data_IF_061528114259
#
_entry.id   IF_061528114259
#
_cell.length_a   1.000
_cell.length_b   1.000
_cell.length_c   1.000
_cell.angle_alpha   90.00
_cell.angle_beta   90.00
_cell.angle_gamma   90.00
#
_symmetry.space_group_name_H-M   'P 1'
#
loop_
_entity.id
_entity.type
_entity.pdbx_description
1 polymer ?
#
# COMPACT_ATOMS: atom_id res chain seq x y z
N UNK A 1 -21.67 29.66 -15.40
CA UNK A 1 -20.39 29.28 -14.19
C UNK A 1 -19.59 28.28 -14.98
N UNK A 2 -19.71 27.81 -15.73
CA UNK A 2 -18.55 26.94 -16.62
C UNK A 2 -16.99 27.99 -16.24
N UNK A 3 -16.92 29.19 -16.91
CA UNK A 3 -15.71 30.08 -16.73
C UNK A 3 -14.65 30.39 -15.75
N UNK A 4 -15.47 30.91 -14.23
CA UNK A 4 -15.03 30.92 -13.11
C UNK A 4 -13.91 29.23 -12.57
N UNK A 5 -14.90 28.16 -13.14
CA UNK A 5 -13.95 26.76 -12.66
C UNK A 5 -12.65 27.03 -13.72
N UNK A 6 -12.34 27.11 -15.23
CA UNK A 6 -11.53 27.11 -15.76
C UNK A 6 -10.47 28.39 -15.16
N UNK A 7 -10.88 29.48 -15.09
CA UNK A 7 -10.28 30.20 -14.35
C UNK A 7 -9.25 29.74 -12.69
N UNK A 8 -9.64 29.30 -12.06
CA UNK A 8 -9.62 28.43 -10.72
C UNK A 8 -8.67 27.22 -10.80
N UNK A 9 -8.66 26.80 -11.81
CA UNK A 9 -7.82 25.84 -12.73
C UNK A 9 -6.71 26.79 -12.83
N UNK A 10 -6.40 27.11 -14.07
CA UNK A 10 -5.19 28.12 -14.33
C UNK A 10 -4.63 28.68 -13.30
N UNK A 11 -5.37 29.65 -12.09
CA UNK A 11 -4.54 30.13 -11.46
C UNK A 11 -3.56 28.61 -10.22
N UNK A 12 -4.37 28.05 -10.10
CA UNK A 12 -4.11 26.81 -9.45
C UNK A 12 -2.51 25.94 -10.13
N UNK A 13 -2.84 26.09 -11.77
CA UNK A 13 -2.00 25.75 -12.29
C UNK A 13 -0.24 26.81 -12.41
N UNK A 14 -0.55 27.73 -11.97
CA UNK A 14 0.61 29.00 -12.50
C UNK A 14 1.22 28.63 -10.93
N UNK A 15 0.33 28.54 -9.96
CA UNK A 15 1.15 28.28 -8.43
C UNK A 15 2.01 26.92 -8.49
N UNK A 16 1.25 26.23 -9.25
CA UNK A 16 2.02 24.60 -9.30
C UNK A 16 3.33 24.15 -9.87
N UNK A 17 3.14 25.43 -10.83
CA UNK A 17 4.61 25.59 -11.99
C UNK A 17 6.23 26.86 -11.76
N UNK A 18 5.24 27.27 -9.77
CA UNK A 18 6.22 28.01 -10.00
C UNK A 18 7.43 27.10 -8.89
N UNK A 19 7.23 26.51 -8.66
CA UNK A 19 7.80 25.37 -7.29
C UNK A 19 9.26 24.90 -7.72
N UNK A 20 9.93 25.09 -8.88
CA UNK A 20 11.59 24.66 -9.05
C UNK A 20 12.37 25.66 -10.09
N UNK A 21 13.21 26.24 -9.04
CA UNK A 21 14.32 26.55 -9.45
C UNK A 21 15.21 27.16 -8.88
N UNK A 22 15.95 26.15 -8.31
CA UNK A 22 17.44 26.63 -7.07
C UNK A 22 18.20 25.42 -6.98
N UNK A 23 18.11 24.91 -8.32
CA UNK A 23 19.36 23.26 -8.37
C UNK A 23 20.83 24.17 -8.81
N UNK A 24 20.40 24.88 -9.06
CA UNK A 24 22.13 26.14 -9.54
C UNK A 24 23.04 26.56 -8.88
N UNK A 25 22.23 26.83 -7.55
CA UNK A 25 23.24 27.67 -6.73
C UNK A 25 24.33 26.90 -5.87
N UNK A 26 25.72 27.26 -6.03
CA UNK A 26 26.95 26.41 -6.09
C UNK A 26 26.52 26.83 -4.33
N UNK A 27 26.35 25.05 -3.45
CA UNK A 27 26.81 25.23 -1.98
C UNK A 27 28.31 25.03 -1.63
N UNK A 28 28.46 25.98 -0.50
CA UNK A 28 29.64 26.02 0.17
C UNK A 28 29.72 25.60 1.28
N UNK A 29 28.61 24.31 1.65
CA UNK A 29 28.80 23.36 2.93
C UNK A 29 30.33 22.34 2.93
N UNK A 30 30.80 22.72 3.39
CA UNK A 30 31.93 21.51 3.80
C UNK A 30 31.08 19.93 4.05
N UNK A 31 31.87 18.89 3.81
CA UNK A 31 31.36 17.41 3.89
C UNK A 31 30.06 17.71 5.36
N UNK A 32 28.85 17.67 5.36
CA UNK A 32 28.23 17.41 6.02
C UNK A 32 28.09 15.95 6.42
N UNK A 33 28.80 15.28 7.70
CA UNK A 33 28.73 14.17 8.38
C UNK A 33 26.86 14.04 7.92
N UNK A 34 26.50 12.53 7.02
CA UNK A 34 25.43 12.50 7.26
C UNK A 34 25.16 11.73 7.86
N UNK A 35 23.96 12.35 8.64
CA UNK A 35 23.24 11.59 9.36
C UNK A 35 23.15 10.12 9.27
N UNK A 36 23.49 9.19 9.96
CA UNK A 36 22.64 7.55 10.05
C UNK A 36 21.52 7.86 9.80
N UNK A 37 20.74 8.01 8.92
CA UNK A 37 19.26 7.37 8.46
C UNK A 37 19.19 6.03 9.42
N UNK A 38 18.04 5.74 10.69
CA UNK A 38 18.12 4.69 11.12
C UNK A 38 16.02 4.65 10.39
N UNK A 39 15.80 3.71 9.76
CA UNK A 39 14.83 3.70 8.99
C UNK A 39 13.81 3.98 10.00
N UNK A 40 12.88 4.77 9.67
CA UNK A 40 11.80 5.28 10.49
C UNK A 40 11.13 4.48 11.32
N UNK A 41 10.71 3.26 10.06
CA UNK A 41 9.85 2.24 10.13
C UNK A 41 10.86 0.72 9.42
N UNK A 42 10.70 -0.11 9.96
CA UNK A 42 11.42 -1.53 9.33
C UNK A 42 9.85 -2.62 9.66
N UNK A 43 9.64 -3.36 8.43
CA UNK A 43 8.77 -4.58 8.09
C UNK A 43 9.52 -5.50 8.96
N UNK A 44 10.90 -5.56 9.54
CA UNK A 44 11.23 -6.95 10.34
C UNK A 44 10.33 -6.96 11.53
N UNK A 45 10.18 -8.08 11.96
CA UNK A 45 9.44 -8.46 13.02
C UNK A 45 8.48 -9.49 12.92
N UNK A 46 7.82 -10.10 13.96
CA UNK A 46 6.77 -11.32 14.07
C UNK A 46 5.22 -10.60 13.42
N UNK A 47 4.65 -11.55 13.09
CA UNK A 47 3.17 -11.29 12.93
C UNK A 47 2.86 -12.12 12.90
N UNK A 48 1.63 -11.76 13.46
CA UNK A 48 0.23 -12.86 13.75
C UNK A 48 -1.21 -12.38 13.03
N UNK A 49 -2.23 -13.05 12.17
CA UNK A 49 -3.24 -12.74 11.70
C UNK A 49 -4.07 -13.87 11.62
N UNK A 50 -5.57 -12.83 11.79
CA UNK A 50 -6.81 -14.26 11.60
C UNK A 50 -7.23 -13.97 10.27
N UNK A 51 -8.04 -14.60 9.87
CA UNK A 51 -9.54 -14.55 8.56
C UNK A 51 -10.99 -15.45 9.51
N UNK A 52 -11.86 -15.20 8.58
CA UNK A 52 -13.59 -15.80 9.21
C UNK A 52 -14.19 -15.39 7.82
N UNK A 53 -15.08 -15.87 7.26
CA UNK A 53 -15.52 -16.03 6.32
C UNK A 53 -16.91 -17.07 6.30
N UNK A 54 -17.99 -16.72 5.66
CA UNK A 54 -18.96 -17.58 5.55
C UNK A 54 -18.93 -17.64 3.59
N UNK A 55 -19.08 -18.78 3.49
CA UNK A 55 -19.49 -19.07 1.89
C UNK A 55 -21.23 -19.93 1.79
N UNK A 56 -21.40 -19.72 0.63
CA UNK A 56 -22.45 -20.55 0.16
C UNK A 56 -22.52 -20.98 -0.93
N UNK A 57 -22.96 -21.93 -1.54
CA UNK A 57 -23.37 -22.68 -3.41
C UNK A 57 -24.36 -23.61 -3.20
N UNK A 58 -24.91 -23.79 -4.30
CA UNK A 58 -25.46 -25.12 -5.44
C UNK A 58 -24.61 -25.70 -5.91
N UNK A 59 -24.38 -26.98 -5.78
CA UNK A 59 -23.54 -28.28 -6.40
C UNK A 59 -24.56 -28.92 -7.28
N UNK A 60 -24.85 -28.83 -8.89
CA UNK A 60 -25.70 -29.81 -9.32
C UNK A 60 -24.63 -30.61 -10.22
N UNK A 61 -25.11 -31.95 -10.45
CA UNK A 61 -23.76 -33.00 -10.86
C UNK A 61 -24.61 -33.60 -11.90
N UNK A 62 -24.83 -32.64 -13.24
CA UNK A 62 -25.58 -33.27 -13.90
C UNK A 62 -27.47 -34.04 -13.36
N UNK A 63 -27.65 -33.04 -12.95
CA UNK A 63 -29.56 -33.27 -12.74
C UNK A 63 -29.00 -34.38 -11.57
N UNK A 64 -28.06 -34.70 -10.76
CA UNK A 64 -28.03 -35.28 -9.45
C UNK A 64 -27.20 -34.42 -8.73
N UNK A 65 -28.22 -33.85 -7.89
CA UNK A 65 -27.79 -33.11 -6.11
C UNK A 65 -27.43 -34.01 -5.47
N UNK A 66 -25.71 -34.69 -5.63
CA UNK A 66 -24.95 -35.85 -5.16
C UNK A 66 -24.82 -34.39 -3.73
N UNK A 67 -24.38 -33.34 -3.71
CA UNK A 67 -23.78 -32.50 -2.48
C UNK A 67 -24.86 -31.61 -1.62
N UNK A 68 -26.33 -31.03 -2.44
CA UNK A 68 -27.02 -30.24 -1.81
C UNK A 68 -26.47 -28.89 -1.71
N UNK A 69 -27.07 -27.73 -0.44
CA UNK A 69 -26.96 -26.39 -0.61
C UNK A 69 -25.57 -26.68 0.28
N UNK A 70 -24.41 -25.90 -0.14
CA UNK A 70 -23.38 -25.86 0.88
C UNK A 70 -22.87 -24.99 1.50
N UNK A 71 -23.66 -24.52 2.58
CA UNK A 71 -23.18 -23.23 3.85
C UNK A 71 -22.55 -23.66 4.66
N UNK A 72 -21.65 -22.69 4.71
CA UNK A 72 -20.52 -22.92 5.71
C UNK A 72 -19.37 -22.05 6.21
N UNK A 73 -19.28 -21.61 7.65
CA UNK A 73 -18.15 -20.76 8.27
C UNK A 73 -16.93 -21.42 7.74
N UNK A 74 -15.63 -20.38 7.73
CA UNK A 74 -14.80 -20.83 7.56
C UNK A 74 -13.64 -19.82 7.55
N UNK A 75 -12.86 -20.18 8.31
CA UNK A 75 -11.64 -19.60 9.30
C UNK A 75 -10.35 -19.78 9.94
N UNK A 76 -9.39 -18.95 9.69
CA UNK A 76 -7.84 -19.70 10.17
C UNK A 76 -7.40 -18.64 10.62
N UNK A 77 -6.13 -19.18 11.44
CA UNK A 77 -4.79 -18.12 11.50
C UNK A 77 -3.43 -18.16 11.22
N UNK A 78 -2.99 -17.04 11.25
CA UNK A 78 -1.58 -16.99 10.61
C UNK A 78 -0.29 -16.16 11.19
N UNK A 79 0.91 -17.12 11.48
CA UNK A 79 2.27 -16.00 12.21
C UNK A 79 3.06 -16.49 10.97
N UNK A 80 3.84 -15.48 11.06
CA UNK A 80 5.05 -15.23 10.11
C UNK A 80 6.00 -14.36 11.17
N UNK A 81 7.26 -13.97 10.49
CA UNK A 81 8.13 -13.59 10.04
C UNK A 81 8.73 -12.72 9.21
N UNK A 82 9.01 -10.93 9.20
CA UNK A 82 9.80 -10.60 8.26
C UNK A 82 10.88 -10.16 8.01
N UNK A 83 11.78 -10.00 7.39
CA UNK A 83 13.37 -9.56 7.50
C UNK A 83 13.13 -8.60 6.49
N UNK A 84 13.65 -7.32 6.35
CA UNK A 84 13.91 -6.41 5.65
C UNK A 84 15.05 -5.92 4.91
N UNK A 85 15.40 -5.75 4.10
CA UNK A 85 16.93 -5.54 3.44
C UNK A 85 16.73 -4.29 2.44
N UNK A 86 16.87 -2.94 2.96
CA UNK A 86 16.56 -2.20 2.22
C UNK A 86 15.04 -2.17 1.92
N UNK A 87 14.99 -2.20 0.59
CA UNK A 87 13.69 -2.33 -0.41
C UNK A 87 13.18 -3.59 -0.12
N UNK A 88 13.74 -4.47 -0.25
CA UNK A 88 13.24 -5.78 0.03
C UNK A 88 12.87 -6.64 1.27
N UNK A 89 11.10 -7.05 1.04
CA UNK A 89 11.43 -7.89 2.36
C UNK A 89 11.00 -9.54 2.11
N UNK A 90 11.75 -10.35 3.08
CA UNK A 90 11.62 -11.76 3.02
C UNK A 90 10.58 -12.13 4.08
N UNK A 91 9.86 -13.03 3.77
CA UNK A 91 9.27 -13.68 5.16
C UNK A 91 8.88 -15.20 5.19
N UNK A 92 8.25 -15.82 5.67
CA UNK A 92 8.02 -17.12 6.41
C UNK A 92 6.64 -16.88 7.47
#
# INVERSE_FOLDING_TARGET
>A
MKKYLLSGVAALGLIAAGAASAADLPSRKGPVVAPVYVPAFTWTGFYVGANAGYGWGNMDSRGVSAFGDLDGFVGGGQIGYNYQLGQIVLGV
#
